data_IF_678697064733
#
_entry.id   IF_678697064733
#
_cell.length_a   1.000
_cell.length_b   1.000
_cell.length_c   1.000
_cell.angle_alpha   90.00
_cell.angle_beta   90.00
_cell.angle_gamma   90.00
#
_symmetry.space_group_name_H-M   'P 1'
#
loop_
_entity.id
_entity.type
_entity.pdbx_description
1 polymer ?
#
# COMPACT_ATOMS: atom_id res chain seq x y z
N UNK A 1 2.24 -3.63 11.93
CA UNK A 1 2.11 -2.45 11.34
C UNK A 1 3.48 -1.40 10.61
N UNK A 2 3.18 -1.01 9.78
CA UNK A 2 4.71 -0.13 9.90
C UNK A 2 3.67 1.15 8.62
N UNK A 3 4.55 2.45 9.25
CA UNK A 3 4.18 3.78 8.79
C UNK A 3 4.98 4.45 8.11
N UNK A 4 5.14 5.04 6.83
CA UNK A 4 6.35 5.95 6.58
C UNK A 4 5.54 7.37 5.58
N UNK A 5 6.45 8.42 5.51
CA UNK A 5 5.73 9.93 4.81
C UNK A 5 6.95 9.39 3.84
N UNK A 6 6.04 9.83 2.67
CA UNK A 6 6.75 10.35 1.76
C UNK A 6 6.25 11.77 0.70
N UNK A 7 7.29 12.66 0.35
CA UNK A 7 6.98 13.28 -0.68
C UNK A 7 6.24 13.08 -1.60
N UNK A 8 5.66 12.03 -2.23
CA UNK A 8 5.11 11.93 -3.33
C UNK A 8 3.53 11.84 -2.94
N UNK A 9 2.70 11.78 -3.99
CA UNK A 9 1.66 11.61 -3.94
C UNK A 9 0.80 10.75 -3.70
N UNK A 10 -0.38 10.60 -2.73
CA UNK A 10 -1.63 9.46 -3.08
C UNK A 10 -1.63 8.40 -4.36
N UNK A 11 -1.83 9.14 -5.13
CA UNK A 11 -1.82 8.72 -7.03
C UNK A 11 -0.64 8.47 -7.28
N UNK A 12 0.59 8.93 -7.04
CA UNK A 12 1.94 8.52 -7.67
C UNK A 12 2.38 7.11 -6.88
N UNK A 13 1.94 6.78 -5.54
CA UNK A 13 2.38 5.79 -4.89
C UNK A 13 1.04 4.91 -5.08
N UNK A 14 0.20 5.14 -5.37
CA UNK A 14 -0.90 3.81 -6.22
C UNK A 14 -0.45 3.18 -7.36
N UNK A 15 -0.19 4.06 -8.54
CA UNK A 15 0.11 3.66 -9.65
C UNK A 15 1.69 3.59 -9.45
N UNK A 16 2.71 3.55 -8.56
CA UNK A 16 3.73 2.51 -8.23
C UNK A 16 3.42 1.21 -7.95
N UNK A 17 3.13 1.34 -6.99
CA UNK A 17 2.54 -0.17 -6.52
C UNK A 17 1.67 -1.27 -7.56
N UNK A 18 0.68 -0.46 -8.03
CA UNK A 18 -0.48 -1.14 -9.19
C UNK A 18 0.97 -1.66 -10.30
N UNK A 19 2.03 -0.80 -10.43
CA UNK A 19 2.67 -1.51 -11.12
C UNK A 19 3.51 -2.50 -11.13
N UNK A 20 4.07 -2.96 -9.75
CA UNK A 20 4.79 -3.62 -9.09
C UNK A 20 4.37 -5.12 -8.42
N UNK A 21 3.29 -4.75 -7.83
CA UNK A 21 2.40 -5.55 -7.01
C UNK A 21 1.41 -6.09 -8.08
N UNK A 22 1.68 -7.74 -7.96
CA UNK A 22 0.04 -8.15 -9.04
C UNK A 22 -1.14 -7.74 -8.03
N UNK A 23 -2.26 -8.27 -8.06
CA UNK A 23 -3.54 -8.07 -7.79
C UNK A 23 -3.53 -7.05 -6.60
N UNK A 24 -3.37 -5.98 -7.05
CA UNK A 24 -3.56 -4.30 -6.18
C UNK A 24 -5.01 -4.19 -6.19
N UNK A 25 -5.69 -3.34 -5.74
CA UNK A 25 -7.05 -2.88 -5.62
C UNK A 25 -7.49 -1.64 -4.72
N UNK A 26 -7.21 -0.78 -5.51
CA UNK A 26 -7.84 0.75 -4.91
C UNK A 26 -8.88 1.01 -4.61
N UNK A 27 -9.48 1.46 -3.61
CA UNK A 27 -10.88 1.96 -3.14
C UNK A 27 -10.39 3.69 -2.64
N UNK A 28 -11.32 4.48 -2.63
CA UNK A 28 -11.23 5.45 -1.81
C UNK A 28 -12.24 5.59 -0.71
N UNK A 29 -11.63 5.90 0.48
CA UNK A 29 -12.29 6.26 1.92
C UNK A 29 -12.35 7.17 2.23
N UNK A 30 -12.76 7.77 3.26
CA UNK A 30 -12.83 9.34 4.04
C UNK A 30 -11.80 10.31 3.54
N UNK A 31 -11.19 10.31 2.08
CA UNK A 31 -10.44 10.97 1.64
C UNK A 31 -8.96 10.51 1.69
N UNK A 32 -9.27 9.40 1.77
CA UNK A 32 -7.71 8.41 1.67
C UNK A 32 -7.79 7.28 0.72
N UNK A 33 -6.91 6.95 0.24
CA UNK A 33 -6.80 6.09 -0.90
C UNK A 33 -6.23 4.62 0.19
N UNK A 34 -7.02 3.53 -0.15
CA UNK A 34 -7.23 2.13 0.86
C UNK A 34 -6.58 1.20 -0.88
N UNK A 35 -5.63 0.50 -0.27
CA UNK A 35 -4.93 -0.27 -1.69
C UNK A 35 -4.62 -1.97 -0.80
N UNK A 36 -6.29 -2.80 -1.17
CA UNK A 36 -5.77 -3.95 -0.93
C UNK A 36 -4.94 -5.08 -1.92
N UNK A 37 -3.80 -5.77 -0.75
CA UNK A 37 -2.82 -5.91 -1.72
C UNK A 37 -3.08 -7.58 -1.78
N UNK A 38 -2.85 -8.57 -2.80
CA UNK A 38 -2.89 -10.00 -2.54
C UNK A 38 -4.16 -10.51 -3.68
N UNK A 39 -4.59 -11.78 -3.63
CA UNK A 39 -5.81 -12.18 -3.80
C UNK A 39 -7.05 -11.97 -3.53
N UNK A 40 -7.87 -11.62 -4.51
CA UNK A 40 -9.30 -11.39 -4.31
C UNK A 40 -10.22 -11.99 -2.74
N UNK A 41 -10.22 -13.35 -2.53
CA UNK A 41 -10.42 -14.29 -1.98
C UNK A 41 -9.65 -14.08 -0.42
N UNK A 42 -8.63 -13.81 -0.76
CA UNK A 42 -7.74 -13.44 0.61
C UNK A 42 -6.69 -12.52 0.15
N UNK A 43 -6.84 -11.22 1.25
CA UNK A 43 -6.34 -10.13 0.94
C UNK A 43 -4.76 -10.23 1.94
N UNK A 44 -3.67 -10.01 1.73
CA UNK A 44 -1.87 -10.16 2.46
C UNK A 44 -2.08 -9.07 3.44
N UNK A 45 -2.02 -7.65 2.30
CA UNK A 45 -1.93 -6.52 3.22
C UNK A 45 -2.96 -5.12 2.85
N UNK A 46 -3.63 -4.15 3.97
CA UNK A 46 -3.95 -3.45 3.51
C UNK A 46 -2.94 -1.78 3.65
N UNK A 47 -2.82 -1.08 2.47
CA UNK A 47 -2.16 0.00 2.91
C UNK A 47 -2.95 1.39 2.51
N UNK A 48 -2.92 1.74 3.58
CA UNK A 48 -3.70 3.26 3.70
C UNK A 48 -2.54 4.31 2.98
N UNK A 49 -3.19 5.19 2.27
CA UNK A 49 -2.60 6.40 1.48
C UNK A 49 -3.47 7.46 1.78
N UNK A 50 -2.56 8.29 2.99
CA UNK A 50 -3.79 9.42 3.39
C UNK A 50 -2.57 10.78 3.40
N UNK A 51 -3.46 11.79 2.07
CA UNK A 51 -2.87 13.07 1.58
C UNK A 51 -1.98 13.72 2.94
N UNK A 52 -1.47 13.78 2.77
CA UNK A 52 -0.65 15.26 3.95
C UNK A 52 -0.16 16.53 2.83
N UNK A 53 -0.47 17.79 3.93
CA UNK A 53 -0.04 18.98 2.95
C UNK A 53 1.67 19.03 2.15
N UNK A 54 2.57 17.86 2.21
CA UNK A 54 3.50 17.71 1.16
C UNK A 54 3.79 16.76 0.73
N UNK A 55 2.96 16.02 0.21
CA UNK A 55 2.83 14.24 -0.36
C UNK A 55 1.47 13.71 0.55
N UNK A 56 1.95 12.46 0.97
CA UNK A 56 1.16 11.48 1.44
C UNK A 56 2.07 10.43 2.74
N UNK A 57 1.20 10.36 3.89
CA UNK A 57 1.22 9.30 4.94
C UNK A 57 1.10 7.33 4.57
N UNK A 58 1.88 7.08 4.39
CA UNK A 58 1.71 5.36 3.87
C UNK A 58 1.48 4.35 5.57
N UNK A 59 0.65 3.85 5.59
CA UNK A 59 0.06 3.15 6.77
C UNK A 59 0.20 1.90 6.24
N UNK A 60 0.91 0.98 6.46
CA UNK A 60 0.98 -1.42 6.43
C UNK A 60 0.57 -1.67 6.68
N UNK A 61 -0.61 -2.56 6.76
CA UNK A 61 -1.19 -3.72 8.14
C UNK A 61 -1.15 -4.96 7.17
N UNK A 62 -0.76 -5.92 7.90
CA UNK A 62 -1.11 -7.23 7.77
C UNK A 62 -2.00 -8.27 8.52
N UNK A 63 -3.02 -8.57 7.99
CA UNK A 63 -3.85 -9.07 9.18
C UNK A 63 -3.10 -10.32 9.80
N UNK A 64 -3.81 -10.89 10.84
CA UNK A 64 -3.19 -11.54 11.26
C UNK A 64 -3.03 -13.82 10.37
N UNK A 65 -4.14 -13.58 9.94
CA UNK A 65 -4.03 -14.85 9.23
C UNK A 65 -3.83 -14.48 7.46
N UNK A 66 -3.32 -13.82 6.93
CA UNK A 66 -3.09 -12.92 6.07
C UNK A 66 -2.10 -14.18 5.40
N UNK A 67 -2.46 -15.04 3.70
CA UNK A 67 -1.52 -15.23 3.27
C UNK A 67 -0.39 -14.77 3.48
N UNK A 68 1.08 -15.64 3.04
CA UNK A 68 2.51 -15.35 2.55
C UNK A 68 2.52 -15.25 0.78
N UNK A 69 1.37 -13.96 0.29
CA UNK A 69 1.06 -14.01 -1.38
C UNK A 69 0.77 -12.34 -1.28
N UNK A 70 1.70 -10.93 -1.56
CA UNK A 70 2.99 -11.42 -1.86
C UNK A 70 3.83 -11.29 -0.55
N UNK A 71 5.36 -11.98 0.35
CA UNK A 71 5.73 -12.34 0.83
C UNK A 71 6.22 -10.88 1.58
N UNK A 72 6.67 -10.93 2.99
CA UNK A 72 7.00 -9.50 3.57
C UNK A 72 8.28 -8.78 3.28
N UNK A 73 9.39 -9.55 2.59
CA UNK A 73 10.51 -8.70 1.86
C UNK A 73 9.81 -7.71 0.76
N UNK A 74 9.19 -8.50 0.03
CA UNK A 74 8.37 -7.98 -1.41
C UNK A 74 7.98 -7.33 -1.02
N UNK A 75 6.99 -6.90 0.23
CA UNK A 75 6.16 -5.95 -0.02
C UNK A 75 6.76 -4.52 0.75
N UNK A 76 7.79 -4.92 1.53
CA UNK A 76 8.89 -3.76 2.36
C UNK A 76 9.48 -3.35 0.78
N UNK A 77 9.72 -4.15 -0.07
CA UNK A 77 10.85 -3.66 -0.93
C UNK A 77 10.12 -2.77 -1.51
N UNK A 78 8.49 -2.95 -2.36
CA UNK A 78 7.99 -2.38 -3.06
C UNK A 78 7.74 -1.09 -2.33
N UNK A 79 6.80 -0.95 -0.81
CA UNK A 79 6.83 0.27 -0.36
C UNK A 79 7.75 1.00 -0.25
N UNK A 80 8.76 0.84 0.07
CA UNK A 80 10.21 1.68 0.19
C UNK A 80 10.28 2.21 -1.57
N UNK A 81 10.34 1.64 -2.61
CA UNK A 81 10.56 1.89 -4.11
C UNK A 81 9.48 3.01 -4.25
N UNK A 82 8.57 3.26 -3.49
CA UNK A 82 7.15 3.69 -4.20
C UNK A 82 7.46 4.78 -3.19
N UNK A 83 7.91 4.96 -2.26
CA UNK A 83 7.43 5.93 -1.21
C UNK A 83 8.89 6.77 -1.60
N UNK A 84 9.94 6.61 -2.02
CA UNK A 84 11.00 7.50 -2.58
C UNK A 84 10.45 8.22 -4.10
#
# INVERSE_FOLDING_TARGET
MVFVTSARTTADITECLESRLSRVRASSVGGATELAVGSDSNTAYFVTLTPVNSGSQIKVMRPANAPDDPPEPEMRFDIARCAT
#
